data_IF_168920210843
#
_entry.id   IF_168920210843
#
_cell.length_a   1.000
_cell.length_b   1.000
_cell.length_c   1.000
_cell.angle_alpha   90.00
_cell.angle_beta   90.00
_cell.angle_gamma   90.00
#
_symmetry.space_group_name_H-M   'P 1'
#
loop_
_entity.id
_entity.type
_entity.pdbx_description
1 polymer ?
#
# COMPACT_ATOMS: atom_id res chain seq x y z
N UNK A 1 5.18 16.04 -12.89
CA UNK A 1 3.48 15.54 -12.10
C UNK A 1 3.61 16.76 -10.67
N UNK A 2 2.66 16.65 -11.00
CA UNK A 2 2.09 17.99 -9.81
C UNK A 2 0.91 17.36 -8.58
N UNK A 3 0.58 18.16 -7.41
CA UNK A 3 -0.25 18.19 -6.41
C UNK A 3 -0.89 19.77 -6.20
N UNK A 4 -1.72 20.02 -7.00
CA UNK A 4 -2.50 21.28 -6.58
C UNK A 4 -4.30 20.96 -6.27
N UNK A 5 -4.95 21.67 -5.75
CA UNK A 5 -6.70 22.12 -6.08
C UNK A 5 -6.32 22.74 -7.83
N UNK A 6 -7.04 21.77 -8.13
CA UNK A 6 -7.59 21.78 -9.64
C UNK A 6 -7.11 21.60 -10.66
N UNK A 7 -6.16 20.49 -10.45
CA UNK A 7 -5.59 19.67 -11.25
C UNK A 7 -6.19 18.84 -12.19
N UNK A 8 -7.61 18.52 -12.39
CA UNK A 8 -8.34 18.07 -13.42
C UNK A 8 -8.28 19.43 -14.51
N UNK A 9 -7.45 20.04 -15.53
CA UNK A 9 -7.73 20.80 -16.18
C UNK A 9 -6.71 20.48 -17.39
N UNK A 10 -6.27 21.14 -18.51
CA UNK A 10 -4.90 21.41 -19.19
C UNK A 10 -3.62 22.20 -18.58
N UNK A 11 -3.73 22.53 -17.38
CA UNK A 11 -2.64 23.38 -16.96
C UNK A 11 -3.00 23.63 -15.46
N UNK A 12 -1.77 23.97 -14.10
CA UNK A 12 -1.92 23.75 -12.79
C UNK A 12 -0.93 24.85 -12.98
N UNK A 13 -1.37 25.98 -11.52
CA UNK A 13 -0.16 27.07 -11.08
C UNK A 13 0.11 26.31 -9.73
N UNK A 14 0.97 25.81 -8.92
CA UNK A 14 1.84 25.06 -7.93
C UNK A 14 2.66 25.58 -7.53
N UNK A 15 3.34 25.66 -6.01
CA UNK A 15 4.41 26.25 -5.72
C UNK A 15 5.22 25.35 -6.38
N UNK A 16 6.50 25.32 -6.61
CA UNK A 16 7.57 24.24 -6.87
C UNK A 16 8.19 22.80 -6.50
N UNK A 17 8.01 23.02 -4.85
CA UNK A 17 8.37 22.10 -4.32
C UNK A 17 7.22 21.10 -3.97
N UNK A 18 5.80 21.19 -4.77
CA UNK A 18 4.94 20.35 -5.11
C UNK A 18 4.80 19.85 -6.15
N UNK A 19 5.59 19.87 -6.88
CA UNK A 19 5.95 19.54 -8.74
C UNK A 19 7.40 18.73 -8.60
N UNK A 20 6.93 17.30 -9.19
CA UNK A 20 8.14 16.87 -9.47
C UNK A 20 8.35 16.71 -10.99
N UNK A 21 9.56 16.32 -11.74
CA UNK A 21 9.57 15.78 -13.10
C UNK A 21 9.24 14.35 -13.32
N UNK A 22 8.18 14.12 -14.10
CA UNK A 22 7.60 13.12 -14.82
C UNK A 22 8.91 12.63 -15.73
N UNK A 23 8.62 11.04 -14.71
CA UNK A 23 9.57 9.96 -15.43
C UNK A 23 9.21 9.33 -17.21
N UNK A 24 10.26 9.51 -17.62
CA UNK A 24 10.64 9.21 -19.03
C UNK A 24 9.62 8.36 -19.91
N UNK A 25 9.49 7.45 -18.92
CA UNK A 25 8.93 5.63 -19.47
C UNK A 25 7.11 5.82 -19.23
N UNK A 26 6.78 7.23 -18.66
CA UNK A 26 5.35 7.10 -18.30
C UNK A 26 4.62 8.03 -19.30
N UNK A 27 3.46 7.74 -19.63
CA UNK A 27 2.69 8.66 -20.00
C UNK A 27 1.78 9.46 -19.02
N UNK A 28 1.23 10.50 -19.45
CA UNK A 28 0.23 11.27 -18.56
C UNK A 28 -0.64 10.85 -17.79
N UNK A 29 -1.41 9.94 -18.46
CA UNK A 29 -2.59 8.77 -17.91
C UNK A 29 -2.11 8.36 -16.70
N UNK A 30 -0.94 7.51 -17.17
CA UNK A 30 -0.07 6.69 -15.98
C UNK A 30 0.87 7.37 -14.94
N UNK A 31 1.13 8.54 -15.35
CA UNK A 31 1.70 9.50 -14.11
C UNK A 31 0.71 10.39 -13.04
N UNK A 32 -0.52 10.55 -13.38
CA UNK A 32 -1.39 10.95 -12.89
C UNK A 32 -1.97 10.78 -11.71
N UNK A 33 -1.99 9.31 -11.55
CA UNK A 33 -2.38 8.55 -10.84
C UNK A 33 -1.43 7.88 -9.47
N UNK A 34 -0.15 8.24 -9.92
CA UNK A 34 1.05 7.93 -9.01
C UNK A 34 1.56 8.91 -8.20
N UNK A 35 1.41 10.00 -7.63
CA UNK A 35 1.99 10.96 -6.52
C UNK A 35 0.75 11.45 -5.06
N UNK A 36 0.07 10.93 -5.16
CA UNK A 36 -0.97 10.59 -4.11
C UNK A 36 -0.81 9.61 -3.52
N UNK A 37 -0.84 8.39 -4.23
CA UNK A 37 -0.80 6.71 -3.57
C UNK A 37 0.54 6.86 -3.17
N UNK A 38 1.53 7.09 -3.67
CA UNK A 38 3.48 6.90 -3.90
C UNK A 38 3.59 7.40 -2.34
N UNK A 39 3.13 8.99 -2.18
CA UNK A 39 3.42 9.87 -1.24
C UNK A 39 2.88 9.60 0.28
N UNK A 40 0.90 8.56 -0.14
CA UNK A 40 0.48 8.18 1.07
C UNK A 40 0.85 7.11 1.63
N UNK A 41 1.72 6.15 0.49
CA UNK A 41 2.23 4.91 1.43
C UNK A 41 3.72 5.29 1.69
N UNK A 42 4.66 6.27 1.44
CA UNK A 42 5.47 6.50 2.09
C UNK A 42 5.71 7.13 3.23
N UNK A 43 4.59 8.22 3.18
CA UNK A 43 4.60 8.87 4.68
C UNK A 43 3.91 7.59 5.75
N UNK A 44 3.08 7.00 5.06
CA UNK A 44 2.73 6.17 6.25
C UNK A 44 3.72 4.76 6.70
N UNK A 45 4.65 4.77 5.80
CA UNK A 45 5.60 3.15 6.09
C UNK A 45 7.09 3.85 6.49
N UNK A 46 7.17 4.99 6.06
CA UNK A 46 8.62 5.33 6.23
C UNK A 46 8.76 6.53 7.30
N UNK A 47 7.85 7.75 6.97
CA UNK A 47 7.77 8.94 7.91
C UNK A 47 6.83 8.44 9.79
N UNK A 48 5.63 7.43 9.51
CA UNK A 48 5.16 7.57 10.90
C UNK A 48 5.40 6.21 11.22
N UNK A 49 5.53 5.29 10.61
CA UNK A 49 6.21 3.83 10.93
C UNK A 49 7.41 4.00 11.17
N UNK A 50 8.41 3.96 10.84
CA UNK A 50 9.31 3.74 10.40
C UNK A 50 9.87 2.29 10.04
N UNK A 51 9.18 1.83 9.17
CA UNK A 51 9.36 0.52 8.89
C UNK A 51 10.35 0.05 8.73
N UNK A 52 11.49 -0.94 9.53
CA UNK A 52 13.09 -1.40 9.37
C UNK A 52 12.21 -2.79 8.33
N UNK A 53 13.80 -3.03 8.27
CA UNK A 53 14.43 -4.08 7.04
C UNK A 53 13.83 -5.26 8.00
N UNK A 54 13.21 -6.28 7.71
CA UNK A 54 12.99 -7.66 8.21
C UNK A 54 11.15 -7.54 9.19
N UNK A 55 10.94 -6.73 9.04
CA UNK A 55 9.78 -6.27 9.72
C UNK A 55 8.42 -6.94 8.88
N UNK A 56 7.29 -7.13 9.96
CA UNK A 56 6.24 -7.65 8.87
C UNK A 56 5.02 -6.44 8.50
N UNK A 57 4.96 -6.29 7.84
CA UNK A 57 3.80 -5.31 6.93
C UNK A 57 2.74 -5.85 7.07
N UNK A 58 1.62 -5.53 7.51
CA UNK A 58 0.37 -6.19 6.81
C UNK A 58 -0.15 -4.68 5.96
N UNK A 59 -1.25 -5.00 4.96
CA UNK A 59 -1.38 -4.19 4.19
C UNK A 59 -2.51 -4.23 3.75
N UNK A 60 -3.89 -3.56 4.16
CA UNK A 60 -4.98 -3.56 4.26
C UNK A 60 -5.60 -3.13 2.33
N UNK A 61 -6.84 -3.72 2.03
CA UNK A 61 -6.33 -3.22 0.55
C UNK A 61 -5.67 -3.30 -0.34
N UNK A 62 -5.18 -4.53 -0.06
CA UNK A 62 -3.32 -4.49 -0.71
C UNK A 62 -3.46 -3.95 -2.36
N UNK A 63 -4.50 -4.83 -3.30
CA UNK A 63 -4.75 -4.48 -4.79
C UNK A 63 -5.58 -3.55 -5.01
N UNK A 64 -5.63 -1.87 -4.66
CA UNK A 64 -5.86 -0.87 -4.37
C UNK A 64 -4.55 0.08 -4.84
N UNK A 65 -4.82 1.20 -5.17
CA UNK A 65 -3.33 2.27 -5.08
C UNK A 65 -2.79 2.72 -4.30
N UNK A 66 -3.31 2.82 -3.60
CA UNK A 66 -1.80 2.81 -2.04
C UNK A 66 -1.51 1.21 -1.72
N UNK A 67 -2.44 0.55 -2.03
CA UNK A 67 -1.98 -0.97 -1.61
C UNK A 67 -0.95 -1.03 -2.26
N UNK A 68 -1.34 -1.46 -3.54
CA UNK A 68 0.20 -1.88 -4.53
C UNK A 68 1.54 -0.21 -4.96
N UNK A 69 1.53 0.48 -4.24
CA UNK A 69 2.11 1.62 -3.48
C UNK A 69 3.10 1.39 -2.29
N UNK A 70 2.49 0.46 -1.59
CA UNK A 70 2.52 0.42 -0.22
C UNK A 70 3.68 -0.82 -0.48
N UNK A 71 2.75 -1.65 -1.07
CA UNK A 71 4.01 -3.05 -1.79
C UNK A 71 5.21 -3.02 -2.21
N UNK A 72 5.16 -2.04 -2.79
CA UNK A 72 6.87 -1.39 -3.48
C UNK A 72 7.71 -0.63 -2.73
N UNK A 73 6.81 0.18 -1.74
CA UNK A 73 7.81 0.63 -0.75
C UNK A 73 8.27 -0.17 0.63
N UNK A 74 7.06 -1.02 0.78
CA UNK A 74 7.82 -2.48 1.42
C UNK A 74 8.69 -3.16 0.98
N UNK A 75 8.75 -3.33 0.17
CA UNK A 75 9.88 -4.14 -0.86
C UNK A 75 10.99 -3.85 -0.21
N UNK A 76 11.46 -1.95 -1.14
CA UNK A 76 12.43 -1.62 -0.67
C UNK A 76 12.79 -1.13 0.25
N UNK A 77 12.52 -1.26 1.76
CA UNK A 77 12.94 -1.40 2.71
C UNK A 77 13.04 -2.75 3.56
N UNK A 78 12.83 -3.55 2.29
CA UNK A 78 13.27 -5.07 3.19
C UNK A 78 12.53 -5.79 3.94
N UNK A 79 10.79 -5.09 4.15
CA UNK A 79 9.72 -6.10 5.04
C UNK A 79 9.36 -7.02 4.10
N UNK A 80 8.92 -7.92 5.04
CA UNK A 80 8.00 -8.98 4.92
C UNK A 80 6.43 -8.57 5.04
N UNK A 81 6.17 -9.01 3.66
CA UNK A 81 4.45 -8.16 3.26
C UNK A 81 3.22 -9.68 3.54
N UNK A 82 2.65 -8.93 4.24
CA UNK A 82 1.28 -9.76 4.33
C UNK A 82 0.42 -8.33 3.89
N UNK A 83 -1.00 -9.19 2.97
CA UNK A 83 -1.83 -8.44 2.33
C UNK A 83 -2.98 -9.21 2.41
N UNK A 84 -3.99 -8.15 2.74
CA UNK A 84 -5.53 -8.82 2.26
C UNK A 84 -6.54 -7.73 1.26
N UNK A 85 -6.96 -8.46 0.43
CA UNK A 85 -8.17 -7.88 -0.29
C UNK A 85 -9.46 -9.27 -0.52
N UNK A 86 -10.43 -8.39 -1.40
CA UNK A 86 -11.74 -8.56 -0.47
C UNK A 86 -11.91 -9.69 -2.30
N UNK A 87 -11.24 -9.38 -3.00
CA UNK A 87 -12.15 -10.57 -4.13
C UNK A 87 -10.90 -11.73 -4.56
N UNK A 88 -11.45 -12.82 -4.71
CA UNK A 88 -10.67 -13.68 -5.42
C UNK A 88 -9.42 -13.66 -6.78
N UNK A 89 -9.82 -12.81 -7.60
CA UNK A 89 -8.87 -12.37 -8.63
C UNK A 89 -8.03 -11.26 -7.68
N UNK A 90 -8.30 -10.36 -7.04
CA UNK A 90 -7.64 -9.37 -6.24
C UNK A 90 -6.34 -10.19 -5.82
N UNK A 91 -6.47 -11.42 -4.91
CA UNK A 91 -5.70 -11.96 -4.29
C UNK A 91 -5.02 -12.87 -5.12
N UNK A 92 -5.56 -13.89 -6.42
CA UNK A 92 -4.19 -14.22 -7.30
C UNK A 92 -3.90 -12.81 -8.27
N UNK A 93 -4.04 -11.76 -8.54
CA UNK A 93 -3.23 -10.78 -8.56
C UNK A 93 -2.17 -10.31 -7.61
N UNK A 94 -2.42 -10.70 -6.15
CA UNK A 94 -1.45 -10.34 -5.71
C UNK A 94 -0.33 -11.30 -5.11
N UNK A 95 -1.07 -12.36 -5.34
CA UNK A 95 0.10 -13.62 -5.88
C UNK A 95 0.92 -14.06 -6.92
N UNK A 96 0.73 -13.49 -7.98
CA UNK A 96 1.28 -13.25 -9.38
C UNK A 96 2.38 -12.42 -9.09
N UNK A 97 2.48 -11.11 -8.08
CA UNK A 97 2.87 -9.93 -7.63
C UNK A 97 4.57 -10.46 -6.89
N UNK A 98 4.29 -11.73 -6.27
CA UNK A 98 5.30 -12.90 -5.53
C UNK A 98 4.52 -12.83 -4.06
N UNK A 99 3.45 -12.20 -3.86
CA UNK A 99 3.18 -11.96 -2.50
C UNK A 99 2.61 -13.38 -2.05
N UNK A 100 3.57 -13.80 -1.17
CA UNK A 100 3.36 -15.55 -0.18
C UNK A 100 2.04 -15.44 0.31
N UNK A 101 2.06 -14.55 1.58
CA UNK A 101 0.61 -13.64 2.51
C UNK A 101 -0.38 -13.30 2.14
N UNK A 102 -1.60 -13.75 1.26
CA UNK A 102 -2.38 -13.03 0.80
C UNK A 102 -3.86 -13.60 1.32
N UNK A 103 -4.73 -13.24 2.31
CA UNK A 103 -5.43 -13.10 3.15
C UNK A 103 -6.69 -12.62 2.48
N UNK A 104 -8.45 -13.25 2.81
CA UNK A 104 -9.58 -12.55 2.47
C UNK A 104 -9.50 -11.46 3.62
N UNK A 105 -9.76 -9.91 3.25
CA UNK A 105 -10.37 -8.74 3.55
C UNK A 105 -11.87 -9.08 4.41
N UNK A 106 -12.79 -9.54 3.88
CA UNK A 106 -14.30 -9.48 3.98
C UNK A 106 -14.47 -10.52 5.58
N UNK A 107 -13.66 -11.31 5.76
CA UNK A 107 -13.86 -11.98 7.10
C UNK A 107 -13.14 -11.84 8.18
N UNK A 108 -12.70 -12.31 9.26
CA UNK A 108 -11.64 -12.16 10.00
C UNK A 108 -10.87 -13.26 10.54
N UNK A 109 -10.97 -13.98 9.35
CA UNK A 109 -10.08 -15.25 9.22
C UNK A 109 -8.55 -15.32 9.00
N UNK A 110 -8.14 -13.49 8.48
CA UNK A 110 -6.86 -13.47 8.11
C UNK A 110 -6.03 -13.43 9.48
N UNK A 111 -6.71 -12.70 10.59
CA UNK A 111 -6.32 -12.76 11.86
C UNK A 111 -5.84 -14.41 12.21
N UNK A 112 -6.65 -15.27 11.74
CA UNK A 112 -5.69 -16.53 12.06
C UNK A 112 -4.88 -17.58 11.29
N UNK A 113 -4.51 -16.67 10.02
CA UNK A 113 -4.53 -17.06 8.25
C UNK A 113 -2.46 -16.26 8.85
N UNK A 114 -2.51 -15.00 10.02
CA UNK A 114 -0.94 -14.51 9.81
C UNK A 114 -0.66 -14.73 11.33
N UNK A 115 -1.70 -15.50 11.97
CA UNK A 115 -0.85 -16.03 13.22
C UNK A 115 -0.04 -17.35 12.97
N UNK A 116 -0.41 -18.08 11.97
CA UNK A 116 -0.41 -19.24 11.57
C UNK A 116 1.41 -19.17 11.01
N UNK A 117 0.97 -18.11 10.07
CA UNK A 117 1.97 -17.75 9.44
C UNK A 117 3.36 -17.06 9.96
N UNK A 118 3.07 -16.41 11.34
CA UNK A 118 4.15 -15.78 11.94
C UNK A 118 4.53 -16.71 13.28
N UNK A 119 3.74 -17.51 13.30
CA UNK A 119 4.02 -18.85 14.34
C UNK A 119 3.52 -18.04 15.86
N UNK A 120 2.55 -17.08 15.76
CA UNK A 120 1.68 -16.55 16.64
C UNK A 120 2.64 -15.06 17.07
N UNK A 121 3.06 -14.67 16.29
CA UNK A 121 4.48 -13.28 16.73
C UNK A 121 3.14 -12.08 16.38
N UNK A 122 2.47 -12.28 14.96
CA UNK A 122 1.71 -11.42 14.17
C UNK A 122 2.93 -10.55 13.28
N UNK A 123 2.31 -9.11 13.33
CA UNK A 123 2.70 -8.24 12.63
C UNK A 123 3.26 -6.89 13.25
N UNK A 124 4.39 -6.78 12.77
CA UNK A 124 5.01 -5.29 13.45
C UNK A 124 4.04 -3.72 13.00
N UNK A 125 3.66 -3.77 11.65
CA UNK A 125 3.19 -2.69 11.30
C UNK A 125 2.04 -3.11 10.34
N UNK A 126 0.96 -2.17 10.81
CA UNK A 126 -0.05 -2.14 9.88
C UNK A 126 -0.61 -0.89 9.07
N UNK A 127 -1.10 -1.57 7.67
CA UNK A 127 -1.15 0.06 7.17
C UNK A 127 -2.66 -0.12 6.93
N UNK A 128 -3.83 0.02 7.66
CA UNK A 128 -4.99 0.01 7.88
C UNK A 128 -6.11 0.91 6.64
N UNK A 129 -6.65 -0.11 6.17
CA UNK A 129 -7.88 0.56 5.16
C UNK A 129 -8.96 0.21 5.76
N UNK A 130 -9.65 -0.10 6.74
CA UNK A 130 -10.92 -1.32 7.27
C UNK A 130 -10.95 -0.25 8.02
N UNK A 131 -12.41 -1.12 8.47
CA UNK A 131 -13.05 0.08 9.46
C UNK A 131 -13.67 -0.85 10.52
N UNK A 132 -14.37 -0.77 11.37
CA UNK A 132 -15.24 -1.65 12.32
C UNK A 132 -14.55 -2.86 13.52
N UNK A 133 -14.88 -3.74 13.33
CA UNK A 133 -14.30 -5.14 14.01
C UNK A 133 -13.11 -5.15 13.26
N UNK A 134 -12.95 -4.66 11.79
CA UNK A 134 -11.45 -5.02 11.60
C UNK A 134 -10.27 -4.05 12.16
N UNK A 135 -11.09 -3.28 12.91
CA UNK A 135 -9.32 -2.76 13.09
C UNK A 135 -9.02 -2.92 14.82
N UNK A 136 -9.00 -3.67 15.59
CA UNK A 136 -8.94 -4.34 16.85
C UNK A 136 -8.81 -5.36 16.17
N UNK A 137 -8.74 -6.41 15.23
CA UNK A 137 -8.02 -7.52 14.80
C UNK A 137 -7.20 -7.37 14.04
N UNK A 138 -6.92 -5.98 13.48
CA UNK A 138 -5.02 -6.06 12.83
C UNK A 138 -4.39 -5.78 13.61
#
# INVERSE_FOLDING_TARGET
MAIARGCLGTDVTTAAHAVARMPGNLDFNRAAGLPIVFLTAQYALETLAHVARGERVLIHAAAGGVGLAAIQIARLLGAEIYATAGHPEKREYLRSLGIEHVFDSRSLSFVDGIRDATAGQGVDVVLNALAGEFIPAS
#
